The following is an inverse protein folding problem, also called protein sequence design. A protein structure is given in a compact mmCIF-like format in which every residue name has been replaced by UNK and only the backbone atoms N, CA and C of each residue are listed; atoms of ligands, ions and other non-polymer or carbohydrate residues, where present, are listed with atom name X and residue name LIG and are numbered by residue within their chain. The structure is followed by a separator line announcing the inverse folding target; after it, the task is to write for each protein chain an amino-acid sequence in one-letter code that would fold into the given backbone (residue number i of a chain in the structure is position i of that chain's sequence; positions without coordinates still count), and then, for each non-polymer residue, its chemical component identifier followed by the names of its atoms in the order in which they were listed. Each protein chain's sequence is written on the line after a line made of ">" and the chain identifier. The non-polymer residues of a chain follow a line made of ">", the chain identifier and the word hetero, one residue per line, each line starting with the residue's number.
data_IF_737260283975
#
_entry.id   IF_737260283975
#
_cell.length_a   1.000
_cell.length_b   1.000
_cell.length_c   1.000
_cell.angle_alpha   90.00
_cell.angle_beta   90.00
_cell.angle_gamma   90.00
#
_symmetry.space_group_name_H-M   'P 1'
#
loop_
_entity.id
_entity.type
_entity.pdbx_description
1 polymer ?
#
# COMPACT_ATOMS: atom_id res chain seq x y z
N UNK A 1 -8.48 9.82 13.05
CA UNK A 1 -9.18 9.65 11.58
C UNK A 1 -8.09 8.81 11.30
N UNK A 2 -7.12 7.81 11.84
CA UNK A 2 -6.42 6.58 10.87
C UNK A 2 -7.09 5.29 11.31
N UNK A 3 -8.01 5.25 12.05
CA UNK A 3 -8.45 3.79 12.81
C UNK A 3 -9.70 3.38 11.58
N UNK A 4 -10.19 4.03 10.21
CA UNK A 4 -11.37 3.75 9.87
C UNK A 4 -10.39 2.70 8.92
N UNK A 5 -9.00 2.92 8.66
CA UNK A 5 -9.09 2.49 7.00
C UNK A 5 -8.60 0.98 7.24
N UNK A 6 -8.79 0.45 8.40
CA UNK A 6 -8.31 -0.78 8.97
C UNK A 6 -8.98 -2.20 8.52
N UNK A 7 -10.46 -1.70 8.13
CA UNK A 7 -11.10 -2.96 8.15
C UNK A 7 -11.80 -3.73 6.75
N UNK A 8 -11.56 -3.21 5.66
CA UNK A 8 -12.06 -4.29 4.61
C UNK A 8 -10.73 -4.98 3.89
N UNK A 9 -10.84 -6.55 4.25
CA UNK A 9 -10.09 -6.97 3.91
C UNK A 9 -9.93 -6.64 1.83
N UNK A 10 -8.53 -7.43 1.45
CA UNK A 10 -7.28 -6.95 0.89
C UNK A 10 -7.98 -7.75 -0.69
N UNK A 11 -8.41 -7.64 -1.03
CA UNK A 11 -8.87 -8.18 -3.08
C UNK A 11 -7.38 -8.92 -3.35
N UNK A 12 -6.93 -10.34 -2.89
CA UNK A 12 -6.00 -11.50 -3.46
C UNK A 12 -6.27 -11.31 -4.37
N UNK A 13 -5.41 -10.45 -5.64
CA UNK A 13 -5.23 -10.70 -6.89
C UNK A 13 -3.54 -10.07 -6.74
N UNK A 14 -2.73 -11.03 -6.39
CA UNK A 14 -1.35 -11.06 -6.60
C UNK A 14 -1.20 -11.54 -7.92
N UNK A 15 -0.49 -10.84 -8.64
CA UNK A 15 -0.13 -11.25 -9.83
C UNK A 15 1.73 -10.89 -10.55
N UNK A 16 2.28 -10.59 -9.18
CA UNK A 16 3.86 -10.55 -9.35
C UNK A 16 4.56 -11.67 -7.97
N UNK A 17 5.30 -12.17 -9.02
CA UNK A 17 6.05 -13.46 -8.46
C UNK A 17 7.53 -12.88 -7.71
N UNK A 18 7.37 -11.29 -7.11
CA UNK A 18 8.47 -10.82 -6.64
C UNK A 18 8.26 -10.80 -4.93
N UNK A 19 9.05 -11.01 -4.05
CA UNK A 19 9.06 -10.44 -2.91
C UNK A 19 9.17 -9.05 -2.45
N UNK A 20 8.13 -8.29 -1.77
CA UNK A 20 8.36 -7.24 -1.43
C UNK A 20 9.70 -6.89 -0.65
N UNK A 21 9.87 -5.45 -1.31
CA UNK A 21 11.69 -5.11 -0.94
C UNK A 21 11.61 -3.91 0.71
N UNK A 22 10.00 -3.83 0.59
CA UNK A 22 9.75 -3.10 2.19
C UNK A 22 10.34 -1.67 2.18
N UNK A 23 10.72 -1.03 1.42
CA UNK A 23 11.25 0.05 1.36
C UNK A 23 10.09 1.01 0.79
N UNK A 24 9.35 1.94 0.95
CA UNK A 24 8.33 3.17 0.63
C UNK A 24 8.76 3.47 -0.78
N UNK A 25 8.26 3.60 -2.30
CA UNK A 25 8.54 4.27 -2.92
C UNK A 25 7.80 6.11 -3.01
N UNK A 26 7.97 6.26 -2.25
CA UNK A 26 7.14 7.96 -1.76
C UNK A 26 8.10 8.65 -0.74
N UNK A 27 8.85 8.08 -0.06
CA UNK A 27 9.15 8.11 1.26
C UNK A 27 10.53 8.19 1.09
N UNK A 28 10.91 6.78 0.47
CA UNK A 28 12.34 6.37 0.95
C UNK A 28 12.84 5.51 1.91
N UNK A 29 11.73 5.43 2.94
CA UNK A 29 11.97 4.77 4.15
C UNK A 29 11.46 3.25 3.74
N UNK A 30 12.18 2.49 4.89
CA UNK A 30 11.26 1.61 5.42
C UNK A 30 10.00 1.55 5.56
N UNK A 31 9.03 0.74 5.05
CA UNK A 31 7.64 0.74 5.08
C UNK A 31 6.96 0.65 6.93
N UNK A 32 6.36 1.31 7.34
CA UNK A 32 5.61 0.92 8.62
C UNK A 32 4.42 0.74 8.75
N UNK A 33 3.46 1.23 7.69
CA UNK A 33 2.23 0.48 7.60
C UNK A 33 2.08 0.55 5.95
N UNK A 34 2.24 -0.74 5.71
CA UNK A 34 1.95 -1.07 4.46
C UNK A 34 0.29 -0.78 3.37
N UNK A 35 0.01 0.25 2.77
CA UNK A 35 -1.61 0.28 2.11
C UNK A 35 -0.75 0.16 0.85
N UNK A 36 -1.88 0.01 0.24
CA UNK A 36 -2.39 0.01 -1.11
C UNK A 36 -4.08 0.32 -1.62
N UNK A 37 -4.14 0.62 -2.74
CA UNK A 37 -5.71 0.56 -3.15
C UNK A 37 -6.57 -0.34 -3.01
N UNK A 38 -7.81 -0.61 -2.74
CA UNK A 38 -8.87 -1.35 -3.29
C UNK A 38 -8.93 -2.00 -5.07
N UNK A 39 -8.55 -0.90 -5.42
CA UNK A 39 -8.26 -1.25 -7.22
C UNK A 39 -6.97 -1.72 -7.96
N UNK A 40 -6.06 -1.40 -6.82
CA UNK A 40 -4.57 -2.02 -7.39
C UNK A 40 -4.04 -3.10 -7.48
N UNK A 41 -3.79 -3.79 -8.55
CA UNK A 41 -3.12 -5.33 -8.90
C UNK A 41 -1.90 -5.33 -9.19
N UNK A 42 -0.92 -4.65 -8.59
CA UNK A 42 0.30 -4.48 -8.06
C UNK A 42 0.67 -5.42 -6.44
N UNK A 43 1.74 -5.74 -6.15
CA UNK A 43 2.04 -6.68 -5.16
C UNK A 43 2.35 -5.42 -4.44
N UNK A 44 3.27 -4.40 -4.57
CA UNK A 44 3.72 -3.79 -3.83
C UNK A 44 3.01 -2.63 -3.16
N UNK A 45 3.55 -2.54 -1.80
CA UNK A 45 2.80 -1.11 -0.72
C UNK A 45 3.83 0.27 -0.58
N UNK A 46 3.01 1.33 -0.38
CA UNK A 46 3.81 2.59 0.51
C UNK A 46 3.04 2.39 1.77
N UNK A 47 3.73 3.52 2.47
CA UNK A 47 3.76 3.91 3.96
C UNK A 47 2.51 4.97 3.63
N UNK A 48 1.09 4.51 4.73
CA UNK A 48 0.17 5.38 4.70
C UNK A 48 0.44 6.36 4.97
N UNK A 49 1.03 6.60 6.00
CA UNK A 49 1.32 8.44 6.52
C UNK A 49 1.88 9.24 5.27
N UNK A 50 3.50 8.24 4.74
CA UNK A 50 3.57 9.06 3.42
C UNK A 50 2.98 9.38 2.20
N UNK A 51 1.60 8.68 2.06
CA UNK A 51 1.15 8.81 0.99
C UNK A 51 -0.08 9.96 1.18
N UNK A 52 -0.32 9.89 2.48
CA UNK A 52 -1.51 10.88 3.02
C UNK A 52 -0.82 12.20 3.00
N UNK A 53 0.12 12.63 3.29
CA UNK A 53 1.01 13.71 3.45
C UNK A 53 1.41 14.10 2.08
N UNK A 54 2.14 13.08 1.07
CA UNK A 54 1.83 13.66 -0.05
C UNK A 54 0.84 13.99 -0.71
N UNK A 55 -0.22 13.33 -0.98
CA UNK A 55 -1.73 13.27 -1.69
C UNK A 55 -1.90 14.89 -0.59
N UNK A 56 -2.08 14.95 0.39
CA UNK A 56 -2.47 16.57 0.91
C UNK A 56 -1.43 17.75 0.24
N UNK A 57 -0.13 17.79 0.46
CA UNK A 57 0.53 18.65 0.09
C UNK A 57 0.30 18.80 -1.57
N UNK A 58 0.35 17.69 -2.38
CA UNK A 58 0.75 18.35 -4.04
C UNK A 58 -1.15 18.18 -4.40
N UNK A 59 -1.85 17.95 -3.33
CA UNK A 59 -3.36 18.04 -4.16
C UNK A 59 -3.44 16.92 -5.07
N UNK A 60 -2.67 15.34 -4.47
CA UNK A 60 -2.77 14.19 -6.09
C UNK A 60 -2.97 13.11 -5.09
N UNK A 61 -4.33 12.82 -5.62
CA UNK A 61 -4.91 11.56 -4.66
C UNK A 61 -4.91 9.80 -6.36
N UNK A 62 -4.04 9.58 -6.63
CA UNK A 62 -3.44 8.86 -7.22
C UNK A 62 -2.59 8.11 -6.66
N UNK A 63 -2.64 6.42 -7.00
CA UNK A 63 -1.22 5.41 -6.60
C UNK A 63 -0.06 5.99 -7.14
N UNK A 64 1.25 6.01 -5.98
CA UNK A 64 2.12 6.39 -6.32
C UNK A 64 2.75 5.15 -7.07
N UNK A 65 2.23 3.84 -7.14
CA UNK A 65 2.56 2.87 -8.14
C UNK A 65 2.37 2.77 -9.33
N UNK A 66 1.29 2.32 -8.74
CA UNK A 66 -0.32 2.30 -10.70
C UNK A 66 -0.46 3.27 -10.90
N UNK A 67 -0.49 4.79 -10.79
CA UNK A 67 -1.13 5.74 -10.91
C UNK A 67 -2.74 5.89 -11.01
N UNK A 68 -3.47 4.53 -10.75
CA UNK A 68 -4.70 4.32 -10.54
C UNK A 68 -5.17 5.91 -9.72
N UNK A 69 -6.68 6.58 -9.93
CA UNK A 69 -7.47 6.93 -8.55
C UNK A 69 -7.10 6.57 -7.30
N UNK A 70 -6.64 7.03 -6.04
CA UNK A 70 -7.04 6.67 -4.64
C UNK A 70 -6.79 7.44 -3.47
N UNK A 71 -8.32 7.37 -3.11
CA UNK A 71 -8.50 8.37 -2.28
C UNK A 71 -8.34 7.38 -0.97
N UNK A 72 -8.71 8.75 -0.12
CA UNK A 72 -8.48 7.84 1.87
C UNK A 72 -9.61 6.89 1.99
N UNK A 73 -10.57 6.74 1.35
CA UNK A 73 -11.81 5.77 1.40
C UNK A 73 -11.24 4.56 0.80
N UNK A 74 -11.00 4.51 -0.16
CA UNK A 74 -9.91 3.45 -1.20
C UNK A 74 -8.79 2.72 -0.63
N UNK A 75 -8.18 3.40 0.33
CA UNK A 75 -6.76 3.10 1.06
C UNK A 75 -6.98 2.00 1.64
N UNK A 76 -6.10 0.43 1.67
CA UNK A 76 -6.40 -0.38 2.79
C UNK A 76 -5.29 -0.83 2.95
N UNK A 77 -4.80 -1.40 4.47
CA UNK A 77 -3.88 -1.35 5.05
C UNK A 77 -3.58 -3.11 4.38
N UNK A 78 -2.48 -3.47 4.00
CA UNK A 78 -1.96 -5.14 3.58
C UNK A 78 -1.51 -5.52 4.84
N UNK A 79 -1.99 -6.49 5.32
CA UNK A 79 -1.30 -7.51 6.92
C UNK A 79 -0.46 -8.26 6.62
N UNK A 80 -0.62 -9.19 5.52
CA UNK A 80 0.73 -9.50 4.41
C UNK A 80 1.48 -9.24 4.13
N UNK A 81 1.95 -8.28 3.47
CA UNK A 81 2.74 -7.56 2.95
C UNK A 81 4.27 -7.91 3.43
N UNK A 82 4.36 -7.56 4.67
CA UNK A 82 6.10 -8.47 5.05
C UNK A 82 6.07 -9.76 5.26
N UNK A 83 4.66 -10.86 5.59
CA UNK A 83 4.78 -12.40 5.62
C UNK A 83 5.28 -12.45 3.59
N UNK A 84 5.35 -11.60 2.91
CA UNK A 84 5.37 -12.40 1.52
C UNK A 84 7.31 -12.10 1.43
N UNK A 85 7.44 -11.12 2.15
CA UNK A 85 8.67 -10.83 2.12
C UNK A 85 9.79 -12.05 2.69
N UNK A 86 9.27 -13.10 3.82
CA UNK A 86 10.05 -13.81 4.85
C UNK A 86 9.63 -15.69 4.12
N UNK A 87 9.03 -15.85 2.65
CA UNK A 87 9.29 -16.65 2.34
C UNK A 87 8.29 -17.77 3.12
N UNK A 88 7.46 -17.67 3.86
CA UNK A 88 6.72 -18.51 4.65
C UNK A 88 4.90 -18.27 4.21
N UNK A 89 5.31 -19.04 2.88
CA UNK A 89 3.95 -19.51 2.27
C UNK A 89 4.10 -20.70 1.77
N UNK A 90 3.97 -21.96 3.07
CA UNK A 90 3.89 -23.37 2.25
C UNK A 90 2.39 -23.22 2.30
#
# INVERSE_FOLDING_TARGET
>A
MINQIALKEPVRKICCNQPPNGICPLTHKIITRPARGVNCMHGECFDVSGFICNSMRNNSWQCPICRKPLTIEDLRIDPYYFALASGSLT
#
